data_IF_534654711683
#
_entry.id   IF_534654711683
#
_cell.length_a   1.000
_cell.length_b   1.000
_cell.length_c   1.000
_cell.angle_alpha   90.00
_cell.angle_beta   90.00
_cell.angle_gamma   90.00
#
_symmetry.space_group_name_H-M   'P 1'
#
loop_
_entity.id
_entity.type
_entity.pdbx_description
1 polymer ?
#
# COMPACT_ATOMS: atom_id res chain seq x y z
N UNK A 1 6.31 35.77 23.15
CA UNK A 1 5.56 34.78 22.39
C UNK A 1 5.59 33.60 22.98
N UNK A 2 4.69 33.01 23.80
CA UNK A 2 4.62 31.73 24.14
C UNK A 2 5.11 30.72 22.88
N UNK A 3 5.97 30.09 23.34
CA UNK A 3 6.51 28.68 22.51
C UNK A 3 5.29 27.62 22.34
N UNK A 4 4.65 27.65 20.84
CA UNK A 4 3.96 26.32 20.59
C UNK A 4 4.65 25.16 21.28
N UNK A 5 5.97 24.92 21.54
CA UNK A 5 6.37 23.70 22.01
C UNK A 5 6.30 23.73 22.97
N UNK A 6 5.49 22.82 23.92
CA UNK A 6 5.46 22.56 25.75
C UNK A 6 7.01 22.30 26.60
N UNK A 7 6.91 22.18 27.21
CA UNK A 7 8.45 22.02 28.26
C UNK A 7 9.44 23.27 27.37
N UNK A 8 9.63 24.25 28.57
CA UNK A 8 10.89 25.12 27.90
C UNK A 8 11.88 24.13 29.15
N UNK A 9 13.10 24.83 28.38
CA UNK A 9 14.52 24.65 29.45
C UNK A 9 14.70 24.05 30.69
N UNK A 10 13.78 25.36 31.34
CA UNK A 10 13.82 25.54 32.69
C UNK A 10 12.86 24.40 33.00
N UNK A 11 11.86 23.81 32.94
CA UNK A 11 10.64 22.81 32.94
C UNK A 11 10.97 21.38 32.74
N UNK A 12 12.10 21.64 31.49
CA UNK A 12 13.05 19.73 31.35
C UNK A 12 13.94 19.94 32.40
N UNK A 13 14.46 20.82 33.19
CA UNK A 13 15.51 20.67 34.17
C UNK A 13 14.85 20.46 35.72
N UNK A 14 13.51 21.25 35.84
CA UNK A 14 13.11 20.89 36.86
C UNK A 14 12.34 18.90 37.34
N UNK A 15 11.82 18.41 35.77
CA UNK A 15 11.59 17.27 35.62
C UNK A 15 12.57 16.13 35.77
N UNK A 16 13.57 16.37 35.21
CA UNK A 16 15.03 15.72 35.21
C UNK A 16 15.43 15.70 36.91
N UNK A 17 15.61 17.11 37.26
CA UNK A 17 16.06 17.13 38.92
C UNK A 17 15.03 16.06 40.07
N UNK A 18 13.85 16.15 39.19
CA UNK A 18 12.50 15.14 40.17
C UNK A 18 12.91 13.62 39.68
N UNK A 19 13.21 13.35 38.75
CA UNK A 19 13.81 12.15 38.04
C UNK A 19 14.75 11.84 38.77
N UNK A 20 15.51 12.66 39.20
CA UNK A 20 17.49 12.25 40.03
C UNK A 20 18.06 12.35 38.98
N UNK A 21 17.67 12.95 37.57
CA UNK A 21 18.68 12.66 36.50
C UNK A 21 19.25 14.25 36.58
N UNK A 22 20.30 13.53 36.05
CA UNK A 22 21.23 15.83 35.55
C UNK A 22 21.07 16.05 33.59
N UNK A 23 20.93 15.19 32.95
CA UNK A 23 20.96 15.34 31.70
C UNK A 23 19.83 14.28 30.57
N UNK A 24 19.31 14.77 29.74
CA UNK A 24 18.45 14.37 28.91
C UNK A 24 18.91 12.79 28.42
N UNK A 25 20.29 12.62 28.27
CA UNK A 25 21.02 11.36 27.54
C UNK A 25 20.61 9.95 29.15
N UNK A 26 20.81 10.66 30.19
CA UNK A 26 20.35 9.53 31.15
C UNK A 26 19.00 8.64 31.06
N UNK A 27 18.11 9.46 30.74
CA UNK A 27 17.00 8.91 30.33
C UNK A 27 17.38 7.74 29.26
N UNK A 28 17.84 7.69 28.68
CA UNK A 28 18.68 6.67 27.25
C UNK A 28 19.79 5.46 27.81
N UNK A 29 19.92 5.72 28.79
CA UNK A 29 21.08 4.76 29.33
C UNK A 29 20.82 3.01 29.46
N UNK A 30 19.68 2.54 28.88
CA UNK A 30 19.77 1.43 28.58
C UNK A 30 19.43 1.01 26.95
N UNK A 31 19.87 1.94 26.59
CA UNK A 31 20.23 2.37 25.22
C UNK A 31 22.04 1.23 24.82
N UNK A 32 22.06 0.67 24.26
CA UNK A 32 23.61 0.07 24.33
C UNK A 32 24.55 1.66 23.62
N UNK A 33 25.30 1.48 23.96
CA UNK A 33 26.47 2.60 23.47
C UNK A 33 26.87 2.77 21.93
N UNK A 34 27.29 1.72 21.46
CA UNK A 34 27.20 1.71 19.97
C UNK A 34 25.99 1.73 19.30
N UNK A 35 24.41 1.41 19.51
CA UNK A 35 23.61 2.09 18.92
C UNK A 35 23.39 3.48 18.73
N UNK A 36 23.86 4.43 19.84
CA UNK A 36 23.36 5.66 20.14
C UNK A 36 24.16 6.59 18.73
N UNK A 37 22.97 7.05 18.26
CA UNK A 37 23.77 8.23 17.17
C UNK A 37 24.59 9.10 17.60
N UNK A 38 25.82 9.34 17.59
CA UNK A 38 26.45 10.28 18.26
C UNK A 38 26.82 12.11 17.27
N UNK A 39 26.10 11.73 16.34
CA UNK A 39 26.27 13.02 15.63
C UNK A 39 24.90 13.57 15.24
N UNK A 40 24.86 14.95 14.75
CA UNK A 40 23.87 15.01 14.18
C UNK A 40 23.10 14.95 12.67
N UNK A 41 21.78 14.42 12.56
CA UNK A 41 21.69 13.84 11.20
C UNK A 41 22.12 14.87 10.27
N UNK A 42 22.37 14.27 8.78
CA UNK A 42 22.81 15.00 7.68
C UNK A 42 21.48 15.57 6.98
N UNK A 43 20.99 16.16 7.52
CA UNK A 43 19.48 17.04 6.92
C UNK A 43 19.76 18.20 6.24
N UNK A 44 18.90 18.73 5.37
CA UNK A 44 18.92 20.00 4.91
C UNK A 44 18.48 21.14 5.94
N UNK A 45 18.86 22.31 5.89
CA UNK A 45 18.94 23.32 6.89
C UNK A 45 17.07 23.54 6.34
N UNK A 46 16.37 23.68 8.00
CA UNK A 46 15.27 24.71 7.72
C UNK A 46 14.62 25.11 6.65
N UNK A 47 13.07 25.55 5.90
CA UNK A 47 12.74 26.14 5.01
C UNK A 47 11.68 26.53 5.25
N UNK A 48 11.60 28.12 5.05
CA UNK A 48 10.10 28.51 5.28
C UNK A 48 9.02 28.10 4.11
N UNK A 49 7.70 27.77 4.39
CA UNK A 49 6.77 27.60 3.95
C UNK A 49 7.37 27.96 2.35
N UNK A 50 7.05 29.17 1.60
CA UNK A 50 6.93 29.70 0.56
C UNK A 50 8.43 29.15 -0.40
N UNK A 51 9.66 28.78 0.25
CA UNK A 51 10.92 28.59 0.31
C UNK A 51 11.16 26.43 -0.28
N UNK A 52 10.24 25.80 0.73
CA UNK A 52 9.45 24.95 0.26
C UNK A 52 8.87 24.30 -1.17
N UNK A 53 8.13 25.26 -1.14
CA UNK A 53 6.71 25.33 -2.20
C UNK A 53 7.79 25.57 -3.55
N UNK A 54 8.65 26.73 -3.50
CA UNK A 54 8.84 26.56 -4.79
C UNK A 54 10.32 25.73 -5.25
N UNK A 55 10.88 25.06 -4.22
CA UNK A 55 11.88 23.85 -4.60
C UNK A 55 10.84 22.47 -5.18
N UNK A 56 9.94 22.69 -4.22
CA UNK A 56 9.14 21.10 -4.57
C UNK A 56 8.40 21.58 -6.16
N UNK A 57 7.96 22.50 -6.50
CA UNK A 57 7.48 23.47 -7.81
C UNK A 57 8.82 23.06 -8.74
N UNK A 58 10.06 23.25 -8.31
CA UNK A 58 10.75 23.40 -9.32
C UNK A 58 10.91 22.04 -9.74
N UNK A 59 11.28 20.83 -8.71
CA UNK A 59 11.08 19.08 -9.02
C UNK A 59 9.93 18.88 -9.57
N UNK A 60 8.33 19.33 -9.19
CA UNK A 60 7.28 19.18 -10.31
C UNK A 60 7.44 18.95 -11.70
N UNK A 61 8.45 20.45 -12.29
CA UNK A 61 8.20 21.15 -12.92
C UNK A 61 9.03 20.42 -14.08
N UNK A 62 10.22 19.43 -13.86
CA UNK A 62 11.32 18.61 -14.04
C UNK A 62 10.78 17.36 -14.82
N UNK A 63 9.07 17.05 -14.24
CA UNK A 63 8.65 15.63 -14.60
C UNK A 63 8.12 16.54 -16.38
N UNK A 64 8.21 15.51 -16.99
CA UNK A 64 7.38 15.75 -18.54
C UNK A 64 5.63 15.25 -18.32
N UNK A 65 5.14 16.68 -18.90
CA UNK A 65 3.46 16.81 -18.80
C UNK A 65 3.27 16.20 -19.71
N UNK A 66 3.60 14.72 -20.59
CA UNK A 66 3.54 13.51 -21.78
C UNK A 66 1.78 13.96 -21.75
N UNK A 67 1.12 14.55 -22.26
CA UNK A 67 -0.06 14.61 -22.77
C UNK A 67 -1.19 13.09 -23.21
N UNK A 68 -0.02 12.35 -23.55
CA UNK A 68 -0.81 10.93 -23.84
C UNK A 68 0.32 9.59 -23.42
N UNK A 69 -0.15 9.05 -21.81
CA UNK A 69 0.64 7.79 -21.14
C UNK A 69 0.12 6.53 -21.40
N UNK A 70 0.96 5.74 -22.17
CA UNK A 70 0.91 4.70 -22.66
C UNK A 70 2.22 3.30 -21.82
N UNK A 71 1.75 3.98 -20.72
CA UNK A 71 2.84 3.22 -19.43
C UNK A 71 2.33 1.84 -19.35
N UNK A 72 0.88 1.89 -19.05
CA UNK A 72 0.26 0.59 -17.69
C UNK A 72 0.67 1.07 -16.80
N UNK A 73 1.04 -0.08 -15.95
CA UNK A 73 1.17 0.25 -14.46
C UNK A 73 -0.34 0.58 -13.59
N UNK A 74 -1.58 1.27 -14.22
CA UNK A 74 -2.67 1.74 -13.89
C UNK A 74 -3.08 2.76 -14.35
N UNK A 75 -4.45 2.82 -14.25
CA UNK A 75 -4.73 4.38 -14.74
C UNK A 75 -5.34 5.33 -13.62
N UNK A 76 -4.81 6.40 -13.72
CA UNK A 76 -4.85 7.42 -13.24
C UNK A 76 -5.62 8.80 -13.27
N UNK A 77 -5.77 9.01 -14.45
CA UNK A 77 -6.89 9.90 -15.47
C UNK A 77 -8.09 9.80 -15.27
N UNK A 78 -8.31 10.37 -13.49
CA UNK A 78 -9.74 9.89 -13.59
C UNK A 78 -10.68 11.44 -13.37
N UNK A 79 -11.49 11.89 -13.86
CA UNK A 79 -12.24 13.11 -13.69
C UNK A 79 -12.88 12.86 -11.69
N UNK A 80 -11.80 14.24 -11.07
CA UNK A 80 -12.72 14.19 -9.35
C UNK A 80 -13.51 15.42 -9.67
N UNK A 81 -15.10 14.97 -9.46
CA UNK A 81 -15.78 16.11 -9.16
C UNK A 81 -15.38 17.11 -7.81
N UNK A 82 -15.78 18.43 -7.87
CA UNK A 82 -15.73 19.31 -7.18
C UNK A 82 -15.98 18.87 -5.55
N UNK A 83 -17.19 18.15 -5.60
CA UNK A 83 -17.95 17.91 -4.77
C UNK A 83 -17.02 16.84 -3.62
N UNK A 84 -16.39 16.04 -4.32
CA UNK A 84 -15.10 15.27 -3.40
C UNK A 84 -14.36 15.58 -2.29
N UNK A 85 -13.35 16.79 -3.16
CA UNK A 85 -12.60 17.52 -2.23
C UNK A 85 -13.73 18.17 -0.74
N UNK A 86 -14.80 18.98 -1.26
CA UNK A 86 -15.88 19.18 0.12
C UNK A 86 -16.12 18.43 0.81
N UNK A 87 -16.71 17.25 0.24
CA UNK A 87 -17.16 16.00 1.36
C UNK A 87 -16.02 15.26 2.29
N UNK A 88 -14.90 14.90 1.83
CA UNK A 88 -13.97 14.28 2.45
C UNK A 88 -13.11 15.28 3.38
N UNK A 89 -13.20 17.17 3.46
CA UNK A 89 -12.83 17.78 4.19
C UNK A 89 -13.53 17.97 5.88
N UNK A 90 -14.62 17.53 5.99
CA UNK A 90 -15.77 17.44 6.67
C UNK A 90 -14.93 16.76 7.55
N UNK A 91 -14.95 17.54 8.81
CA UNK A 91 -14.60 17.03 10.31
C UNK A 91 -14.99 15.83 10.81
N UNK A 92 -16.35 14.96 10.33
CA UNK A 92 -16.88 13.92 11.06
C UNK A 92 -16.08 12.39 10.17
N UNK A 93 -15.45 12.98 9.12
CA UNK A 93 -14.19 11.75 7.85
C UNK A 93 -12.78 11.90 8.57
N UNK A 94 -12.18 12.89 8.71
CA UNK A 94 -10.97 12.85 8.71
C UNK A 94 -10.06 12.91 10.32
N UNK A 95 -11.40 13.23 11.09
CA UNK A 95 -11.15 13.08 12.93
C UNK A 95 -11.49 11.59 13.41
N UNK A 96 -11.64 10.74 12.68
CA UNK A 96 -11.87 9.48 13.12
C UNK A 96 -10.58 9.16 13.41
N UNK A 97 -10.69 8.33 14.66
CA UNK A 97 -9.16 7.76 15.34
C UNK A 97 -9.91 6.10 14.24
N UNK A 98 -8.95 5.18 14.16
CA UNK A 98 -9.03 4.02 13.69
C UNK A 98 -9.98 3.13 14.22
N UNK A 99 -11.15 2.50 12.94
CA UNK A 99 -12.20 1.78 13.69
C UNK A 99 -12.07 0.69 13.62
N UNK A 100 -11.38 0.19 14.50
CA UNK A 100 -11.55 -1.22 14.75
C UNK A 100 -12.52 -2.30 15.40
N UNK A 101 -13.48 -0.99 15.76
CA UNK A 101 -14.87 -2.28 16.36
C UNK A 101 -15.80 -0.54 16.60
N UNK A 102 -16.96 -1.34 16.13
CA UNK A 102 -17.83 -0.38 17.05
C UNK A 102 -17.97 0.61 18.38
N UNK A 103 -17.47 1.67 18.01
CA UNK A 103 -17.34 3.00 19.34
C UNK A 103 -17.70 3.96 18.70
N UNK A 104 -16.78 5.26 19.08
CA UNK A 104 -17.61 6.86 18.49
C UNK A 104 -17.18 6.75 17.23
N UNK A 105 -15.99 6.28 16.49
CA UNK A 105 -16.56 6.21 14.88
C UNK A 105 -16.79 5.04 14.48
N UNK A 106 -18.04 4.12 14.84
CA UNK A 106 -19.00 3.18 13.78
C UNK A 106 -19.53 3.62 13.00
N UNK A 107 -19.98 4.66 12.75
CA UNK A 107 -20.09 4.97 10.95
C UNK A 107 -18.86 4.86 10.17
N UNK A 108 -17.40 5.47 10.60
CA UNK A 108 -17.06 5.43 9.36
C UNK A 108 -16.27 3.89 9.63
N UNK A 109 -16.77 2.64 10.39
CA UNK A 109 -16.38 1.47 10.34
C UNK A 109 -17.31 0.82 9.06
N UNK A 110 -18.94 1.77 9.40
CA UNK A 110 -19.73 1.14 8.49
C UNK A 110 -19.26 1.15 7.31
N UNK A 111 -19.29 2.38 6.84
CA UNK A 111 -18.53 3.08 5.51
C UNK A 111 -18.01 2.05 5.30
N UNK A 112 -16.37 1.72 5.84
CA UNK A 112 -15.36 0.46 4.96
C UNK A 112 -16.65 -0.58 5.22
N UNK A 113 -17.12 -1.05 5.77
CA UNK A 113 -18.10 -2.32 4.81
C UNK A 113 -18.72 -2.15 3.64
N UNK A 114 -19.52 -0.94 3.19
CA UNK A 114 -20.21 -0.58 2.63
C UNK A 114 -19.55 -0.32 1.29
N UNK A 115 -18.08 0.53 1.43
CA UNK A 115 -17.30 0.24 0.65
C UNK A 115 -16.59 -1.53 -0.06
N UNK A 116 -16.40 -2.34 0.96
CA UNK A 116 -16.40 -3.49 0.18
C UNK A 116 -16.89 -4.07 -0.81
N UNK A 117 -18.28 -3.94 0.00
CA UNK A 117 -19.69 -4.17 -0.50
C UNK A 117 -20.27 -3.55 -2.43
N UNK A 118 -19.55 -2.67 -2.44
CA UNK A 118 -19.14 -1.86 -3.41
C UNK A 118 -18.53 -1.92 -4.34
N UNK A 119 -17.24 -2.13 -3.74
CA UNK A 119 -16.54 -2.88 -4.47
C UNK A 119 -16.95 -4.62 -5.11
N UNK A 120 -17.03 -5.64 -4.46
CA UNK A 120 -18.02 -6.86 -4.79
C UNK A 120 -18.85 -6.06 -6.26
N UNK A 121 -19.62 -5.64 -5.78
CA UNK A 121 -20.68 -5.31 -6.82
C UNK A 121 -20.15 -4.99 -8.02
N UNK A 122 -19.17 -4.00 -8.07
CA UNK A 122 -18.31 -3.57 -9.03
C UNK A 122 -17.57 -4.57 -10.17
N UNK A 123 -16.97 -5.59 -9.21
CA UNK A 123 -15.78 -6.42 -9.65
C UNK A 123 -16.46 -7.83 -9.98
N UNK A 124 -17.96 -7.73 -9.38
CA UNK A 124 -18.68 -9.56 -9.72
C UNK A 124 -17.91 -10.28 -8.86
N UNK A 125 -16.95 -9.90 -7.73
CA UNK A 125 -16.15 -10.71 -6.81
C UNK A 125 -17.10 -10.81 -5.54
N UNK A 126 -17.07 -11.76 -4.99
CA UNK A 126 -17.48 -12.23 -3.59
C UNK A 126 -16.80 -11.72 -2.58
N UNK A 127 -15.76 -11.30 -2.54
CA UNK A 127 -14.69 -10.31 -1.71
C UNK A 127 -13.86 -9.53 -1.97
N UNK A 128 -13.35 -8.55 -1.49
CA UNK A 128 -12.89 -7.42 -2.27
C UNK A 128 -11.08 -7.69 -1.61
N UNK A 129 -11.04 -8.49 -0.81
CA UNK A 129 -9.54 -8.49 -0.10
C UNK A 129 -8.90 -10.49 -0.02
N UNK A 130 -7.77 -10.96 -0.72
CA UNK A 130 -7.35 -12.29 0.02
C UNK A 130 -7.23 -13.10 -0.86
N UNK A 131 -7.42 -12.96 -2.14
CA UNK A 131 -7.06 -13.75 -3.65
C UNK A 131 -6.37 -15.01 -3.31
N UNK A 132 -5.15 -14.58 -2.39
CA UNK A 132 -4.48 -16.08 -2.01
C UNK A 132 -4.84 -17.55 -1.18
N UNK A 133 -5.98 -15.98 -0.06
CA UNK A 133 -6.40 -17.18 0.84
C UNK A 133 -7.86 -17.58 0.50
N UNK A 134 -8.40 -17.31 -0.77
CA UNK A 134 -9.60 -17.48 -1.28
C UNK A 134 -9.31 -18.95 -1.86
N UNK A 135 -7.96 -19.23 -2.61
CA UNK A 135 -7.52 -19.95 -3.49
C UNK A 135 -7.11 -21.27 -2.95
N UNK A 136 -6.80 -20.90 -1.46
CA UNK A 136 -6.44 -22.07 -0.53
C UNK A 136 -7.58 -23.37 -0.24
N UNK A 137 -7.67 -24.45 -1.07
CA UNK A 137 -8.60 -24.98 -0.95
C UNK A 137 -8.86 -25.76 0.20
N UNK A 138 -9.70 -26.39 0.89
CA UNK A 138 -9.91 -27.63 2.12
C UNK A 138 -9.46 -29.04 1.32
N UNK A 139 -8.82 -28.65 0.14
CA UNK A 139 -8.36 -29.73 -0.34
C UNK A 139 -7.02 -29.96 -0.75
N UNK A 140 -6.20 -30.80 -0.75
CA UNK A 140 -4.59 -30.51 -0.60
C UNK A 140 -3.47 -30.19 -1.87
N UNK A 141 -4.40 -29.05 -2.77
CA UNK A 141 -4.01 -28.39 -3.64
C UNK A 141 -3.04 -27.26 -3.48
N UNK A 142 -1.82 -27.47 -3.29
CA UNK A 142 -0.77 -26.17 -2.73
C UNK A 142 -0.24 -25.46 -3.77
N UNK A 143 -0.46 -26.07 -5.64
CA UNK A 143 0.05 -25.30 -6.02
C UNK A 143 -0.81 -23.62 -6.59
N UNK A 144 -0.15 -22.44 -6.45
CA UNK A 144 -1.32 -21.52 -7.18
C UNK A 144 -0.38 -20.79 -8.23
N UNK A 145 -0.89 -20.67 -9.48
CA UNK A 145 -0.24 -19.84 -10.75
C UNK A 145 -0.45 -18.77 -10.79
N UNK A 146 0.28 -18.07 -10.77
CA UNK A 146 0.09 -16.34 -11.21
C UNK A 146 0.96 -15.81 -12.43
N UNK A 147 0.39 -14.91 -13.17
CA UNK A 147 0.66 -14.12 -14.60
C UNK A 147 2.01 -13.22 -14.11
N UNK A 148 3.53 -13.43 -14.84
CA UNK A 148 4.50 -12.53 -14.91
C UNK A 148 3.86 -11.00 -15.18
N UNK A 149 2.74 -10.91 -15.91
CA UNK A 149 2.15 -9.46 -16.27
C UNK A 149 1.08 -8.95 -15.03
N UNK A 150 1.38 -9.31 -13.25
CA UNK A 150 1.16 -8.78 -12.32
C UNK A 150 2.23 -7.68 -11.89
N UNK A 151 1.56 -6.55 -11.13
CA UNK A 151 2.01 -5.81 -11.07
C UNK A 151 3.17 -6.40 -9.89
N UNK A 152 3.98 -5.91 -9.51
CA UNK A 152 5.52 -6.49 -8.91
C UNK A 152 5.02 -6.43 -7.45
N UNK A 153 4.68 -5.55 -7.05
CA UNK A 153 4.11 -5.56 -5.26
C UNK A 153 2.98 -6.12 -5.52
N UNK A 154 2.46 -7.05 -6.20
CA UNK A 154 1.40 -8.23 -6.25
C UNK A 154 1.89 -8.93 -6.05
N UNK A 155 3.24 -9.16 -7.19
CA UNK A 155 3.82 -10.47 -6.79
C UNK A 155 4.49 -10.77 -5.65
N UNK A 156 5.16 -9.91 -5.24
CA UNK A 156 5.95 -10.00 -3.60
C UNK A 156 5.01 -10.28 -3.04
N UNK A 157 3.66 -9.73 -2.06
CA UNK A 157 3.07 -10.11 -1.84
C UNK A 157 2.25 -11.50 -1.88
N UNK A 158 2.05 -11.83 -3.05
CA UNK A 158 1.38 -13.85 -3.36
C UNK A 158 2.63 -13.90 -2.94
N UNK A 159 3.65 -13.99 -3.23
CA UNK A 159 4.80 -14.87 -2.81
C UNK A 159 4.93 -14.42 -1.21
N UNK A 160 5.14 -13.69 -0.53
CA UNK A 160 4.87 -13.16 1.01
C UNK A 160 3.66 -14.67 1.68
N UNK A 161 2.80 -14.29 1.12
CA UNK A 161 1.80 -15.18 1.44
C UNK A 161 1.51 -16.45 1.51
N UNK A 162 2.31 -16.80 -0.25
CA UNK A 162 2.04 -18.08 -0.24
C UNK A 162 3.61 -19.21 0.61
N UNK A 163 4.36 -18.46 0.70
CA UNK A 163 5.45 -18.66 1.82
C UNK A 163 5.07 -19.22 3.27
N UNK A 164 3.95 -18.30 3.65
CA UNK A 164 3.71 -18.61 4.64
C UNK A 164 2.94 -19.28 5.05
N UNK A 165 2.38 -19.98 4.30
CA UNK A 165 1.63 -20.51 3.95
C UNK A 165 1.65 -21.95 3.49
N UNK A 166 3.00 -22.15 3.37
CA UNK A 166 3.88 -23.70 2.43
C UNK A 166 3.02 -24.01 1.23
N UNK A 167 2.64 -22.77 -0.03
CA UNK A 167 2.39 -23.02 -0.97
C UNK A 167 3.18 -22.90 -1.97
N UNK A 168 3.28 -24.11 -3.44
CA UNK A 168 3.97 -23.90 -4.37
C UNK A 168 3.67 -22.42 -4.97
N UNK A 169 4.09 -21.84 -5.38
CA UNK A 169 4.20 -20.67 -5.88
C UNK A 169 4.44 -20.86 -8.01
N UNK A 170 4.00 -21.17 -8.95
CA UNK A 170 4.48 -20.97 -10.65
C UNK A 170 3.63 -19.52 -11.15
N UNK A 171 5.31 -19.23 -11.37
CA UNK A 171 4.71 -17.92 -12.50
C UNK A 171 4.74 -18.50 -13.99
N UNK A 172 3.48 -17.71 -14.29
CA UNK A 172 3.30 -17.99 -15.53
C UNK A 172 3.58 -16.46 -16.65
N UNK A 173 4.93 -17.01 -17.48
CA UNK A 173 5.28 -16.14 -18.26
C UNK A 173 4.57 -15.67 -19.22
N UNK A 174 4.68 -14.51 -19.61
CA UNK A 174 4.15 -13.73 -20.68
C UNK A 174 4.72 -14.33 -21.89
N UNK A 175 3.75 -14.40 -23.46
CA UNK A 175 4.28 -14.54 -24.51
C UNK A 175 4.68 -13.20 -25.39
N UNK A 176 5.05 -13.14 -26.85
CA UNK A 176 5.79 -11.72 -27.38
C UNK A 176 4.55 -10.75 -27.64
N UNK A 177 3.40 -10.73 -27.35
CA UNK A 177 2.25 -9.83 -27.74
C UNK A 177 2.34 -9.18 -25.67
N UNK A 178 2.96 -9.64 -24.65
CA UNK A 178 3.22 -9.10 -23.43
C UNK A 178 1.88 -9.80 -22.76
N UNK A 179 1.10 -10.64 -23.27
CA UNK A 179 0.59 -11.47 -22.38
C UNK A 179 0.55 -12.34 -21.83
N UNK A 180 -0.39 -13.07 -20.96
CA UNK A 180 -0.15 -14.63 -20.46
C UNK A 180 0.31 -15.56 -21.37
N UNK A 181 1.20 -16.41 -21.55
CA UNK A 181 1.36 -17.62 -21.96
C UNK A 181 0.90 -18.91 -21.90
N UNK A 182 -0.23 -18.99 -22.73
CA UNK A 182 -1.61 -20.50 -22.83
C UNK A 182 -1.14 -21.55 -22.73
N UNK A 183 -0.11 -21.55 -22.90
CA UNK A 183 0.44 -23.06 -23.42
C UNK A 183 1.36 -23.08 -21.99
N UNK A 184 2.16 -22.06 -21.96
CA UNK A 184 2.67 -22.48 -20.40
C UNK A 184 1.58 -22.57 -19.10
N UNK A 185 0.83 -21.82 -19.11
CA UNK A 185 -0.66 -22.12 -18.44
C UNK A 185 -1.17 -23.53 -18.33
N UNK A 186 -1.75 -23.92 -19.57
CA UNK A 186 -2.15 -25.14 -19.81
C UNK A 186 -0.91 -26.26 -19.59
N UNK A 187 0.49 -26.07 -19.30
CA UNK A 187 0.94 -27.00 -18.98
C UNK A 187 1.09 -27.36 -17.53
N UNK A 188 1.06 -26.31 -16.63
CA UNK A 188 0.91 -26.15 -15.14
C UNK A 188 -0.21 -26.08 -13.99
N UNK A 189 -1.40 -26.07 -15.15
CA UNK A 189 -2.79 -26.32 -14.67
C UNK A 189 -3.11 -27.62 -13.75
N UNK A 190 -2.08 -29.27 -13.83
CA UNK A 190 -2.63 -30.18 -13.01
C UNK A 190 -2.11 -29.78 -11.65
N UNK A 191 -3.04 -29.83 -11.13
CA UNK A 191 -3.03 -30.38 -9.67
C UNK A 191 -2.63 -28.31 -8.74
N UNK A 192 -2.89 -27.43 -9.57
CA UNK A 192 -3.50 -26.22 -9.30
C UNK A 192 -4.69 -25.87 -8.44
N UNK A 193 -4.42 -25.15 -7.72
CA UNK A 193 -5.80 -24.54 -6.95
C UNK A 193 -6.34 -23.34 -7.87
N UNK A 194 -5.51 -22.86 -8.63
CA UNK A 194 -6.11 -21.27 -9.25
C UNK A 194 -4.73 -20.51 -10.16
N UNK A 195 -4.92 -19.95 -10.77
CA UNK A 195 -4.63 -18.86 -11.10
C UNK A 195 -5.05 -17.35 -10.82
N UNK A 196 -3.98 -16.63 -11.04
CA UNK A 196 -4.06 -14.83 -10.63
C UNK A 196 -3.45 -14.29 -11.83
N UNK A 197 -4.23 -13.47 -11.77
CA UNK A 197 -3.97 -12.44 -13.20
C UNK A 197 -4.79 -10.62 -12.94
N UNK A 198 -4.35 -9.95 -13.59
CA UNK A 198 -4.95 -8.88 -13.96
C UNK A 198 -5.43 -8.51 -15.36
N UNK A 199 -6.02 -7.32 -15.26
CA UNK A 199 -6.51 -6.79 -16.47
C UNK A 199 -7.12 -5.63 -16.23
N UNK A 200 -6.34 -4.41 -17.12
CA UNK A 200 -5.04 -4.51 -17.70
C UNK A 200 -4.17 -5.41 -17.19
N UNK A 201 -3.17 -5.76 -17.74
CA UNK A 201 -2.45 -6.50 -16.91
C UNK A 201 -1.05 -4.96 -16.77
N UNK A 202 0.01 -5.35 -15.87
CA UNK A 202 1.06 -4.24 -15.31
C UNK A 202 1.64 -3.71 -16.88
N UNK A 203 1.47 -4.16 -17.93
CA UNK A 203 2.46 -3.51 -19.15
C UNK A 203 1.14 -2.66 -19.81
N UNK A 204 0.40 -2.90 -19.40
CA UNK A 204 -0.98 -2.14 -20.19
C UNK A 204 -1.71 -3.03 -21.16
N UNK A 205 -1.52 -4.06 -21.47
CA UNK A 205 -1.85 -5.35 -22.22
C UNK A 205 -2.85 -5.90 -21.84
N UNK A 206 -4.13 -6.67 -23.10
CA UNK A 206 -5.54 -6.79 -22.35
C UNK A 206 -5.55 -8.19 -22.42
N UNK A 207 -5.52 -9.38 -21.24
CA UNK A 207 -5.81 -10.05 -21.58
C UNK A 207 -6.77 -10.94 -22.29
N UNK A 208 -7.02 -12.06 -22.25
CA UNK A 208 -7.41 -12.96 -23.00
C UNK A 208 -8.63 -13.90 -21.92
N UNK A 209 -9.24 -13.37 -21.19
CA UNK A 209 -9.85 -13.54 -19.69
C UNK A 209 -10.78 -14.71 -20.17
N UNK A 210 -11.99 -14.80 -21.32
CA UNK A 210 -12.54 -15.71 -21.25
C UNK A 210 -12.10 -17.04 -21.70
N UNK A 211 -10.88 -16.90 -22.43
CA UNK A 211 -10.01 -18.09 -22.59
C UNK A 211 -9.22 -18.65 -20.99
N UNK A 212 -8.38 -18.04 -20.71
CA UNK A 212 -8.25 -18.10 -18.92
C UNK A 212 -9.49 -18.89 -18.04
N UNK A 213 -10.24 -18.08 -18.31
CA UNK A 213 -11.26 -18.57 -17.27
C UNK A 213 -12.09 -19.55 -17.79
N UNK A 214 -11.96 -19.97 -18.95
CA UNK A 214 -12.19 -21.58 -19.01
C UNK A 214 -11.27 -22.48 -19.32
N UNK A 215 -9.98 -22.31 -19.07
CA UNK A 215 -8.89 -23.33 -18.75
C UNK A 215 -8.95 -23.63 -16.98
N UNK A 216 -8.88 -22.72 -16.02
CA UNK A 216 -8.80 -22.24 -14.87
C UNK A 216 -10.07 -23.32 -14.01
#
# INVERSE_FOLDING_TARGET
MRSYVPNTVEERREMLKTLGLSEMDELFADIPADLKLNRELDLPAPMSEMELRQLITGYVLQNDEACLLFRGAGAYHHYIPALIPQLISRSEFYTAYTPYQAEMSQGMLQGIFEWQTVICNLTGMDAANASVSMLRDSKPRNKILYSAGLHPDVIGTVKTYGHCHGLELVEIGLNENGITDIDCLKANLEGSAGFIAAQPNYFGCIENMDEISTLV
#
